data_IF_243542721276
#
_entry.id   IF_243542721276
#
_cell.length_a   1.000
_cell.length_b   1.000
_cell.length_c   1.000
_cell.angle_alpha   90.00
_cell.angle_beta   90.00
_cell.angle_gamma   90.00
#
_symmetry.space_group_name_H-M   'P 1'
#
loop_
_entity.id
_entity.type
_entity.pdbx_description
1 polymer ?
#
# COMPACT_ATOMS: atom_id res chain seq x y z
N UNK A 1 -7.66 13.48 -13.15
CA UNK A 1 -6.78 12.91 -13.55
C UNK A 1 -6.42 11.74 -12.68
N UNK A 2 -6.86 10.64 -12.65
CA UNK A 2 -6.17 9.59 -11.73
C UNK A 2 -4.60 9.14 -11.94
N UNK A 3 -3.30 9.67 -11.27
CA UNK A 3 -1.60 9.29 -11.50
C UNK A 3 -1.68 7.83 -11.81
N UNK A 4 -1.39 7.36 -12.68
CA UNK A 4 -0.98 6.37 -12.88
C UNK A 4 -0.30 5.84 -12.51
N UNK A 5 0.17 4.35 -11.39
CA UNK A 5 1.06 4.14 -11.22
C UNK A 5 1.84 3.48 -11.97
N UNK A 6 3.02 4.23 -11.74
CA UNK A 6 4.75 4.11 -12.98
C UNK A 6 5.26 2.76 -12.61
N UNK A 7 5.56 2.36 -11.87
CA UNK A 7 6.40 1.46 -11.08
C UNK A 7 5.28 0.17 -11.20
N UNK A 8 5.81 -1.26 -11.96
CA UNK A 8 5.43 -2.51 -11.77
C UNK A 8 4.20 -2.65 -10.43
N UNK A 9 3.43 -3.58 -10.33
CA UNK A 9 2.93 -4.13 -9.16
C UNK A 9 3.37 -5.08 -8.74
N UNK A 10 3.55 -4.87 -7.31
CA UNK A 10 4.47 -5.46 -6.38
C UNK A 10 3.46 -5.86 -5.27
N UNK A 11 3.62 -7.13 -4.80
CA UNK A 11 2.54 -7.64 -3.86
C UNK A 11 4.11 -8.26 -2.47
N UNK A 12 3.60 -8.19 -1.34
CA UNK A 12 4.22 -8.76 -0.58
C UNK A 12 3.35 -9.87 1.04
N UNK A 13 3.16 -11.19 0.99
CA UNK A 13 2.25 -11.33 2.16
C UNK A 13 2.69 -10.99 3.34
N UNK A 14 1.64 -11.31 4.33
CA UNK A 14 1.61 -11.42 5.65
C UNK A 14 1.40 -12.41 6.09
N UNK A 15 1.63 -13.25 7.22
CA UNK A 15 1.65 -13.46 8.65
C UNK A 15 0.87 -13.32 9.98
N UNK A 16 0.41 -11.91 9.75
CA UNK A 16 -0.47 -11.28 10.70
C UNK A 16 -1.85 -11.58 10.30
N UNK A 17 -3.02 -11.22 11.30
CA UNK A 17 -4.19 -11.12 10.72
C UNK A 17 -4.99 -10.15 9.84
N UNK A 18 -4.39 -8.79 10.47
CA UNK A 18 -4.60 -7.46 9.89
C UNK A 18 -3.51 -6.38 10.24
N UNK A 19 -3.48 -5.71 8.70
CA UNK A 19 -2.46 -4.55 9.30
C UNK A 19 -3.06 -3.62 10.21
N UNK A 20 -1.99 -2.78 10.86
CA UNK A 20 -2.91 -1.69 11.65
C UNK A 20 -2.63 -0.49 11.20
N UNK A 21 -1.16 -0.12 10.36
CA UNK A 21 -0.88 0.80 9.72
C UNK A 21 -0.08 1.00 8.91
N UNK A 22 0.14 1.88 7.59
CA UNK A 22 1.35 1.83 6.76
C UNK A 22 1.90 3.59 7.01
N UNK A 23 3.15 3.74 6.68
CA UNK A 23 4.00 4.99 6.83
C UNK A 23 4.48 4.82 5.11
N UNK A 24 4.42 5.98 4.68
CA UNK A 24 5.22 6.06 3.34
C UNK A 24 6.18 7.00 4.04
N UNK A 25 7.00 6.03 3.73
CA UNK A 25 8.67 7.08 4.09
C UNK A 25 9.03 7.36 2.58
N UNK A 26 8.90 6.84 1.28
CA UNK A 26 9.55 7.55 0.12
C UNK A 26 9.09 8.99 0.08
N UNK A 27 9.60 9.48 -1.32
CA UNK A 27 9.61 10.86 -1.75
C UNK A 27 8.79 10.62 -2.82
N UNK A 28 7.68 9.82 -2.91
CA UNK A 28 6.47 9.30 -4.32
C UNK A 28 5.60 8.92 -3.53
N UNK A 29 3.95 9.12 -4.24
CA UNK A 29 2.83 8.83 -3.99
C UNK A 29 3.18 7.16 -3.88
N UNK A 30 2.40 6.49 -3.11
CA UNK A 30 2.22 5.11 -2.86
C UNK A 30 1.09 4.65 -3.10
N UNK A 31 0.62 3.73 -3.71
CA UNK A 31 -0.45 3.10 -4.00
C UNK A 31 -1.00 1.78 -3.54
N UNK A 32 -1.28 1.73 -2.48
CA UNK A 32 -1.90 0.38 -1.93
C UNK A 32 -3.05 -0.48 -1.85
N UNK A 33 -3.10 -2.06 -2.12
CA UNK A 33 -4.37 -2.44 -2.36
C UNK A 33 -4.20 -3.60 -1.03
N UNK A 34 -5.53 -4.00 -0.66
CA UNK A 34 -5.08 -5.35 0.55
C UNK A 34 -5.40 -6.72 0.11
N UNK A 35 -5.88 -7.14 -1.23
CA UNK A 35 -6.79 -8.04 -1.87
C UNK A 35 -6.24 -8.16 -3.32
N UNK A 36 -5.83 -8.95 -4.35
CA UNK A 36 -5.19 -9.53 -5.05
C UNK A 36 -6.30 -8.92 -6.40
N UNK A 37 -8.03 -8.72 -6.05
CA UNK A 37 -8.65 -8.30 -6.97
C UNK A 37 -8.67 -6.79 -6.89
N UNK A 38 -7.90 -6.32 -5.90
CA UNK A 38 -7.49 -4.82 -5.97
C UNK A 38 -6.19 -4.03 -6.69
N UNK A 39 -5.88 -5.18 -8.44
CA UNK A 39 -4.89 -4.71 -8.94
C UNK A 39 -5.53 -3.32 -10.11
N UNK A 40 -6.79 -3.29 -9.87
CA UNK A 40 -7.89 -1.57 -10.16
C UNK A 40 -6.93 -0.48 -9.65
N UNK A 41 -6.84 -0.08 -10.24
CA UNK A 41 -5.92 1.32 -9.80
C UNK A 41 -6.84 2.39 -9.05
N UNK A 42 -8.35 2.44 -8.95
CA UNK A 42 -9.27 3.31 -8.45
C UNK A 42 -9.87 2.58 -7.44
N UNK A 43 -9.30 0.80 -7.00
CA UNK A 43 -9.76 0.95 -5.54
C UNK A 43 -8.57 0.88 -4.96
N UNK A 44 -6.77 1.46 -5.43
CA UNK A 44 -5.83 1.66 -4.95
C UNK A 44 -6.56 2.80 -3.24
N UNK A 45 -5.52 2.67 -2.23
CA UNK A 45 -5.72 3.87 -0.93
C UNK A 45 -4.26 4.38 -1.72
N UNK A 46 -4.57 5.81 -1.94
CA UNK A 46 -3.07 6.89 -2.11
C UNK A 46 -2.96 7.36 -1.20
N UNK A 47 -1.56 7.07 -0.72
CA UNK A 47 -0.77 7.93 0.68
C UNK A 47 0.75 8.40 0.69
N UNK A 48 0.31 9.47 0.74
CA UNK A 48 1.48 10.72 0.06
C UNK A 48 2.32 10.57 1.10
N UNK A 49 3.73 11.18 0.62
CA UNK A 49 5.20 11.31 1.25
C UNK A 49 5.22 11.70 2.40
N UNK A 50 5.19 11.19 3.49
CA UNK A 50 5.52 11.26 4.95
C UNK A 50 4.16 11.18 5.75
N UNK A 51 2.86 10.64 4.77
CA UNK A 51 1.49 10.48 5.24
C UNK A 51 1.57 9.12 6.13
N UNK A 52 0.71 8.74 7.03
CA UNK A 52 0.47 7.86 8.08
C UNK A 52 -1.08 7.36 7.39
N UNK A 53 -1.30 6.02 7.13
CA UNK A 53 -2.39 5.61 6.99
C UNK A 53 -2.81 4.52 8.18
N UNK A 54 -3.46 4.92 9.36
CA UNK A 54 -4.11 4.39 10.41
C UNK A 54 -5.53 3.78 10.46
N UNK A 55 -5.80 2.88 11.17
CA UNK A 55 -7.38 2.89 11.99
C UNK A 55 -8.09 2.05 11.17
N UNK A 56 -7.00 1.45 10.16
CA UNK A 56 -7.89 0.53 9.12
C UNK A 56 -7.55 -1.06 9.67
N UNK A 57 -8.20 -1.79 10.42
CA UNK A 57 -8.56 -3.01 10.72
C UNK A 57 -9.25 -4.34 9.46
N UNK A 58 -8.40 -4.24 8.78
CA UNK A 58 -8.67 -4.83 6.77
C UNK A 58 -7.96 -6.19 7.57
N UNK A 59 -8.91 -7.59 7.59
CA UNK A 59 -8.09 -8.56 7.25
C UNK A 59 -7.37 -8.74 5.99
N UNK A 60 -6.00 -9.23 5.54
CA UNK A 60 -5.14 -9.00 4.56
C UNK A 60 -4.40 -10.21 4.63
N UNK A 61 -4.69 -11.04 3.36
CA UNK A 61 -3.65 -11.70 3.12
C UNK A 61 -2.10 -11.75 2.32
N UNK A 62 -2.35 -10.47 1.54
CA UNK A 62 -1.25 -9.74 0.59
C UNK A 62 -1.16 -8.77 0.68
N UNK A 63 -0.48 -7.23 0.52
CA UNK A 63 -0.53 -6.02 0.35
C UNK A 63 0.23 -5.72 -0.99
N UNK A 64 -0.74 -5.88 -2.15
CA UNK A 64 -0.66 -5.14 -3.29
C UNK A 64 0.16 -4.00 -3.07
N UNK A 65 1.28 -3.51 -4.13
CA UNK A 65 1.79 -1.83 -3.78
C UNK A 65 1.96 -1.13 -4.73
N UNK A 66 2.37 -0.43 -5.27
CA UNK A 66 3.38 0.40 -6.55
C UNK A 66 3.36 1.73 -6.39
N UNK A 67 4.10 2.48 -6.53
CA UNK A 67 4.54 4.13 -6.52
C UNK A 67 5.03 4.68 -8.18
N UNK A 68 4.69 6.14 -7.74
CA UNK A 68 4.59 6.63 -9.17
C UNK A 68 5.89 6.74 -9.69
N UNK A 69 7.24 6.59 -9.14
CA UNK A 69 8.71 6.88 -9.29
C UNK A 69 9.37 6.34 -8.37
N UNK A 70 10.76 6.18 -9.08
CA UNK A 70 11.54 5.13 -7.84
C UNK A 70 11.30 3.95 -7.15
N UNK A 71 11.81 4.12 -5.63
CA UNK A 71 12.02 2.53 -5.03
C UNK A 71 10.72 2.96 -4.30
N UNK A 72 9.29 2.11 -4.00
CA UNK A 72 8.49 2.30 -3.00
C UNK A 72 8.79 1.56 -1.43
N UNK A 73 9.28 2.88 -0.72
CA UNK A 73 10.01 2.76 0.45
C UNK A 73 8.60 3.03 1.67
N UNK A 74 8.33 1.12 1.97
CA UNK A 74 7.35 1.83 3.32
C UNK A 74 7.30 1.50 4.41
N UNK A 75 6.87 1.45 5.49
CA UNK A 75 6.84 0.64 6.57
C UNK A 75 5.59 -0.15 6.58
N UNK A 76 4.97 -1.09 6.80
CA UNK A 76 3.35 -1.96 7.25
C UNK A 76 3.80 -1.99 8.54
N UNK A 77 2.65 -2.16 9.35
CA UNK A 77 2.62 -2.75 10.61
C UNK A 77 1.38 -3.65 10.87
N UNK A 78 1.55 -4.80 11.39
CA UNK A 78 0.37 -5.75 11.86
C UNK A 78 0.49 -6.44 12.81
N UNK A 79 -0.85 -6.50 13.48
CA UNK A 79 -1.23 -7.36 14.66
C UNK A 79 -1.58 -8.70 14.15
N UNK A 80 -1.23 -9.21 14.97
CA UNK A 80 -1.35 -10.70 15.36
C UNK A 80 -2.90 -11.29 15.46
#
# INVERSE_FOLDING_TARGET
MVGNATTADQSVSFAVQHVSHIVNDGSTDLYVAFDADSTVAVNRITIKPGEVLEDFSRACTALHYSCASGACAFRAVGVA
#
